data_IF_034449161445
#
_entry.id   IF_034449161445
#
_cell.length_a   1.000
_cell.length_b   1.000
_cell.length_c   1.000
_cell.angle_alpha   90.00
_cell.angle_beta   90.00
_cell.angle_gamma   90.00
#
_symmetry.space_group_name_H-M   'P 1'
#
loop_
_entity.id
_entity.type
_entity.pdbx_description
1 polymer ?
#
# COMPACT_ATOMS: atom_id res chain seq x y z
N UNK A 1 42.30 -28.68 8.15
CA UNK A 1 41.48 -29.51 6.82
C UNK A 1 42.16 -28.29 5.85
N UNK A 2 43.05 -28.75 4.72
CA UNK A 2 43.70 -27.30 4.01
C UNK A 2 43.88 -28.34 2.34
N UNK A 3 42.59 -27.74 1.47
CA UNK A 3 42.89 -28.04 0.16
C UNK A 3 41.09 -27.90 -0.72
N UNK A 4 40.58 -27.09 -0.27
CA UNK A 4 39.83 -26.51 -1.18
C UNK A 4 40.23 -24.94 -1.79
N UNK A 5 40.21 -25.09 -2.99
CA UNK A 5 40.65 -24.08 -3.92
C UNK A 5 39.43 -22.75 -3.62
N UNK A 6 39.76 -21.76 -3.86
CA UNK A 6 38.32 -20.49 -3.42
C UNK A 6 37.70 -20.28 -4.48
N UNK A 7 36.69 -21.10 -4.24
CA UNK A 7 35.40 -21.24 -5.33
C UNK A 7 34.88 -19.68 -5.01
N UNK A 8 35.02 -19.00 -5.86
CA UNK A 8 33.76 -17.69 -5.87
C UNK A 8 32.06 -17.87 -5.30
N UNK A 9 31.81 -17.58 -4.26
CA UNK A 9 30.62 -17.54 -3.63
C UNK A 9 29.73 -16.18 -3.68
N UNK A 10 28.69 -16.44 -4.51
CA UNK A 10 27.83 -14.94 -4.26
C UNK A 10 27.51 -14.28 -3.08
N UNK A 11 27.30 -13.21 -2.68
CA UNK A 11 26.95 -12.74 -2.00
C UNK A 11 25.72 -12.99 -1.19
N UNK A 12 24.67 -13.12 -2.62
CA UNK A 12 23.24 -13.71 -1.88
C UNK A 12 23.19 -15.01 -2.07
N UNK A 13 22.37 -15.71 -0.98
CA UNK A 13 22.36 -17.32 -0.46
C UNK A 13 21.36 -17.67 -1.35
N UNK A 14 20.37 -16.98 -1.77
CA UNK A 14 19.33 -17.28 -3.43
C UNK A 14 19.82 -16.59 -4.23
N UNK A 15 20.63 -16.75 -5.48
CA UNK A 15 21.02 -16.17 -6.16
C UNK A 15 19.73 -15.72 -7.49
N UNK A 16 18.62 -17.12 -7.79
CA UNK A 16 18.11 -16.98 -9.08
C UNK A 16 17.20 -16.19 -7.90
N UNK A 17 16.56 -16.46 -6.51
CA UNK A 17 15.54 -15.30 -6.39
C UNK A 17 15.73 -13.87 -5.89
N UNK A 18 16.55 -13.86 -6.01
CA UNK A 18 17.37 -12.32 -6.00
C UNK A 18 17.25 -11.56 -7.49
N UNK A 19 17.81 -12.44 -8.92
CA UNK A 19 17.46 -11.79 -9.86
C UNK A 19 15.67 -11.84 -9.86
N UNK A 20 14.65 -12.80 -9.41
CA UNK A 20 13.81 -12.30 -9.91
C UNK A 20 13.36 -11.95 -9.01
N UNK A 21 13.18 -10.89 -7.88
CA UNK A 21 13.43 -9.63 -6.82
C UNK A 21 13.49 -8.55 -7.24
N UNK A 22 14.74 -8.38 -8.52
CA UNK A 22 15.20 -7.37 -8.95
C UNK A 22 14.36 -7.40 -10.23
N UNK A 23 13.75 -8.57 -11.11
CA UNK A 23 12.50 -7.87 -11.94
C UNK A 23 10.97 -7.68 -11.57
N UNK A 24 11.48 -8.02 -9.69
CA UNK A 24 10.05 -7.84 -9.42
C UNK A 24 9.69 -5.98 -8.61
N UNK A 25 11.34 -5.05 -8.97
CA UNK A 25 10.93 -3.95 -9.26
C UNK A 25 10.29 -3.08 -10.48
N UNK A 26 9.95 -3.63 -11.30
CA UNK A 26 9.82 -3.09 -12.84
C UNK A 26 8.47 -2.41 -12.56
N UNK A 27 7.40 -3.51 -11.76
CA UNK A 27 6.18 -2.16 -12.22
C UNK A 27 6.40 -0.83 -11.37
N UNK A 28 7.36 -1.03 -10.02
CA UNK A 28 7.35 0.43 -9.34
C UNK A 28 7.94 1.04 -10.10
N UNK A 29 9.59 1.12 -11.07
CA UNK A 29 10.85 1.07 -11.80
C UNK A 29 9.83 1.91 -13.34
N UNK A 30 9.02 0.80 -13.97
CA UNK A 30 7.96 1.38 -14.99
C UNK A 30 7.63 2.59 -14.88
N UNK A 31 6.46 2.56 -13.75
CA UNK A 31 5.47 3.68 -13.02
C UNK A 31 5.93 5.08 -12.98
N UNK A 32 7.38 5.24 -11.79
CA UNK A 32 7.76 5.94 -11.62
C UNK A 32 8.23 6.79 -12.69
N UNK A 33 9.44 6.04 -13.38
CA UNK A 33 9.81 6.62 -14.90
C UNK A 33 8.86 7.57 -15.54
N UNK A 34 7.79 6.87 -15.84
CA UNK A 34 6.71 7.00 -17.31
C UNK A 34 6.17 8.22 -16.55
N UNK A 35 5.84 8.50 -14.74
CA UNK A 35 4.76 9.36 -14.59
C UNK A 35 5.67 10.31 -14.36
N UNK A 36 7.09 10.31 -14.32
CA UNK A 36 7.64 11.77 -13.85
C UNK A 36 7.91 12.44 -15.38
N UNK A 37 7.73 11.86 -16.45
CA UNK A 37 8.27 12.08 -17.82
C UNK A 37 6.99 12.72 -18.67
N UNK A 38 6.22 12.06 -18.06
CA UNK A 38 4.54 12.93 -17.92
C UNK A 38 3.72 14.42 -17.94
N UNK A 39 3.34 14.98 -18.84
CA UNK A 39 2.70 16.39 -18.41
C UNK A 39 1.92 16.28 -17.36
N UNK A 40 1.53 17.02 -16.49
CA UNK A 40 0.96 17.35 -15.85
C UNK A 40 -1.00 16.70 -15.60
N UNK A 41 -1.42 16.82 -17.36
CA UNK A 41 -2.45 16.44 -17.51
C UNK A 41 -2.79 14.90 -18.30
N UNK A 42 -1.58 14.79 -18.66
CA UNK A 42 -1.47 12.90 -18.63
C UNK A 42 -1.35 12.49 -17.72
N UNK A 43 -0.70 13.19 -16.29
CA UNK A 43 -0.49 12.46 -15.18
C UNK A 43 -1.59 12.21 -14.50
N UNK A 44 -2.46 13.36 -14.58
CA UNK A 44 -4.14 13.71 -14.17
C UNK A 44 -5.08 12.78 -14.58
N UNK A 45 -5.14 12.15 -16.50
CA UNK A 45 -5.66 10.54 -16.71
C UNK A 45 -4.94 9.39 -15.28
N UNK A 46 -3.65 9.25 -15.06
CA UNK A 46 -3.42 8.10 -14.09
C UNK A 46 -3.71 7.99 -12.92
N UNK A 47 -4.22 9.34 -12.19
CA UNK A 47 -4.96 9.41 -10.83
C UNK A 47 -6.36 9.16 -11.38
N UNK A 48 -6.81 9.97 -12.31
CA UNK A 48 -8.63 9.47 -12.22
C UNK A 48 -8.68 7.91 -13.05
N UNK A 49 -7.62 7.26 -13.57
CA UNK A 49 -7.56 5.91 -13.94
C UNK A 49 -7.27 4.72 -12.51
N UNK A 50 -6.62 5.05 -11.68
CA UNK A 50 -6.45 4.34 -10.44
C UNK A 50 -7.87 4.30 -9.30
N UNK A 51 -8.28 5.43 -9.41
CA UNK A 51 -9.71 6.15 -9.31
C UNK A 51 -10.93 4.91 -9.90
N UNK A 52 -10.38 4.81 -10.92
CA UNK A 52 -11.67 3.93 -11.79
C UNK A 52 -11.37 2.03 -11.97
N UNK A 53 -9.93 1.92 -11.73
CA UNK A 53 -9.44 0.70 -10.87
C UNK A 53 -10.04 0.19 -9.96
N UNK A 54 -9.71 1.44 -8.91
CA UNK A 54 -10.01 1.33 -7.60
C UNK A 54 -11.61 0.68 -7.39
N UNK A 55 -12.45 1.34 -8.31
CA UNK A 55 -13.75 0.67 -8.21
C UNK A 55 -14.50 -0.24 -9.08
N UNK A 56 -13.84 -0.48 -9.95
CA UNK A 56 -13.70 -1.84 -10.84
C UNK A 56 -13.12 -3.23 -9.96
N UNK A 57 -12.60 -2.57 -9.08
CA UNK A 57 -12.09 -3.62 -8.23
C UNK A 57 -13.07 -4.29 -7.35
N UNK A 58 -13.52 -3.15 -6.44
CA UNK A 58 -14.87 -3.17 -5.85
C UNK A 58 -16.19 -3.88 -6.29
N UNK A 59 -16.77 -3.36 -7.50
CA UNK A 59 -17.40 -4.50 -8.21
C UNK A 59 -16.95 -5.97 -8.56
N UNK A 60 -15.67 -5.88 -8.90
CA UNK A 60 -15.21 -7.52 -9.31
C UNK A 60 -15.68 -8.02 -7.55
N UNK A 61 -14.93 -7.71 -6.18
CA UNK A 61 -15.04 -8.44 -5.06
C UNK A 61 -16.41 -8.41 -4.84
N UNK A 62 -17.56 -7.65 -5.19
CA UNK A 62 -18.84 -7.58 -4.82
C UNK A 62 -19.56 -9.10 -5.48
N UNK A 63 -19.04 -9.40 -6.75
CA UNK A 63 -19.07 -10.38 -7.72
C UNK A 63 -18.61 -11.67 -7.06
N UNK A 64 -17.32 -11.40 -6.81
CA UNK A 64 -16.97 -12.56 -6.20
C UNK A 64 -17.57 -12.86 -5.02
N UNK A 65 -17.82 -12.57 -4.12
CA UNK A 65 -18.93 -12.57 -2.61
C UNK A 65 -20.31 -13.34 -3.14
N UNK A 66 -20.84 -12.59 -4.59
CA UNK A 66 -21.89 -13.16 -4.81
C UNK A 66 -22.05 -14.10 -5.76
N UNK A 67 -20.86 -14.41 -6.57
CA UNK A 67 -21.10 -15.97 -7.47
C UNK A 67 -20.35 -16.78 -6.67
N UNK A 68 -19.43 -16.89 -5.76
CA UNK A 68 -18.79 -17.61 -5.51
C UNK A 68 -17.68 -17.62 -6.40
N UNK A 69 -17.65 -17.27 -7.27
CA UNK A 69 -16.58 -17.25 -8.58
C UNK A 69 -15.34 -16.33 -9.13
N UNK A 70 -14.89 -15.88 -9.96
CA UNK A 70 -14.54 -15.23 -10.60
C UNK A 70 -12.95 -14.49 -10.21
N UNK A 71 -12.27 -15.38 -9.05
CA UNK A 71 -11.37 -15.11 -8.47
C UNK A 71 -10.05 -15.52 -9.68
N UNK A 72 -9.28 -13.90 -10.04
CA UNK A 72 -8.37 -14.14 -11.07
C UNK A 72 -6.95 -15.34 -9.92
N UNK A 73 -7.02 -15.07 -8.78
CA UNK A 73 -5.89 -16.12 -8.24
C UNK A 73 -6.43 -17.05 -7.53
N UNK A 74 -6.05 -18.35 -7.08
CA UNK A 74 -6.46 -19.39 -6.29
C UNK A 74 -7.07 -19.42 -5.39
N UNK A 75 -7.74 -19.45 -4.74
CA UNK A 75 -9.22 -19.52 -3.68
C UNK A 75 -8.28 -19.62 -2.37
N UNK A 76 -7.83 -18.93 -1.28
CA UNK A 76 -7.32 -19.29 0.12
C UNK A 76 -8.27 -19.08 1.26
N UNK A 77 -10.02 -18.90 1.05
CA UNK A 77 -10.90 -18.86 2.24
C UNK A 77 -12.07 -17.82 1.38
N UNK A 78 -12.58 -17.95 0.21
CA UNK A 78 -13.98 -17.50 -0.13
C UNK A 78 -13.51 -15.73 0.30
N UNK A 79 -13.13 -15.30 1.20
CA UNK A 79 -13.00 -13.84 0.68
C UNK A 79 -12.92 -12.88 -0.53
N UNK A 80 -13.70 -11.68 -0.76
CA UNK A 80 -13.64 -10.35 -1.50
C UNK A 80 -11.99 -10.29 -1.77
N UNK A 81 -10.90 -9.94 -3.18
CA UNK A 81 -10.44 -9.53 -3.19
C UNK A 81 -9.87 -8.65 -4.16
N UNK A 82 -10.97 -8.61 -5.19
CA UNK A 82 -10.81 -8.10 -5.91
C UNK A 82 -9.98 -8.28 -7.39
N UNK A 83 -9.25 -7.48 -7.85
CA UNK A 83 -7.97 -8.28 -8.90
C UNK A 83 -6.89 -8.21 -8.18
N UNK A 84 -6.49 -8.43 -6.45
CA UNK A 84 -5.77 -9.11 -5.76
C UNK A 84 -5.74 -10.19 -5.79
N UNK A 85 -4.65 -11.08 -5.05
CA UNK A 85 -4.39 -12.43 -4.27
C UNK A 85 -4.90 -12.21 -2.90
N UNK A 86 -4.78 -11.25 -2.32
CA UNK A 86 -4.40 -10.90 -0.69
C UNK A 86 -5.61 -10.41 -0.50
N UNK A 87 -6.43 -10.60 0.55
CA UNK A 87 -7.51 -9.10 0.96
C UNK A 87 -6.49 -8.22 1.74
N UNK A 88 -5.95 -8.61 2.43
CA UNK A 88 -5.17 -7.15 2.69
C UNK A 88 -4.61 -5.95 2.40
N UNK A 89 -3.59 -6.90 0.70
CA UNK A 89 -3.52 -6.04 -0.07
C UNK A 89 -4.20 -5.21 -0.85
N UNK A 90 -5.53 -5.88 -1.30
CA UNK A 90 -6.65 -5.16 -2.02
C UNK A 90 -7.21 -3.77 -1.07
N UNK A 91 -7.53 -4.27 0.73
CA UNK A 91 -7.86 -3.33 1.28
C UNK A 91 -7.34 -1.94 1.25
N UNK A 92 -5.63 -2.26 1.81
CA UNK A 92 -4.91 -1.35 1.76
C UNK A 92 -4.73 -0.26 0.48
N UNK A 93 -5.23 -0.71 -0.98
CA UNK A 93 -5.64 -0.19 -2.30
C UNK A 93 -6.70 0.42 -2.42
N UNK A 94 -7.29 -0.12 -2.10
CA UNK A 94 -8.76 0.94 -1.40
C UNK A 94 -8.28 2.42 -0.50
N UNK A 95 -7.91 1.50 0.61
CA UNK A 95 -7.77 2.82 1.59
C UNK A 95 -7.16 3.58 1.17
N UNK A 96 -5.67 3.86 0.14
CA UNK A 96 -4.90 4.08 -0.05
C UNK A 96 -4.92 5.18 -1.72
N UNK A 97 -6.45 4.74 -2.65
CA UNK A 97 -6.96 5.41 -3.30
C UNK A 97 -8.20 6.58 -2.98
N UNK A 98 -8.68 6.46 -1.57
CA UNK A 98 -9.25 7.57 -0.93
C UNK A 98 -8.82 9.04 -0.71
N UNK A 99 -7.25 8.67 -0.61
CA UNK A 99 -6.99 10.52 -0.46
C UNK A 99 -6.42 10.88 -2.22
N UNK A 100 -6.22 10.02 -3.01
CA UNK A 100 -6.06 10.01 -4.43
C UNK A 100 -7.90 10.59 -5.00
N UNK A 101 -8.33 9.69 -4.79
CA UNK A 101 -9.56 10.50 -5.02
C UNK A 101 -10.16 11.93 -4.54
N UNK A 102 -9.95 12.31 -3.19
CA UNK A 102 -9.94 13.53 -2.50
C UNK A 102 -9.44 14.53 -3.29
N UNK A 103 -7.86 13.98 -3.83
CA UNK A 103 -7.07 14.82 -4.57
C UNK A 103 -7.77 15.01 -5.99
N UNK A 104 -7.96 14.07 -6.42
CA UNK A 104 -8.59 14.37 -8.33
C UNK A 104 -10.03 15.72 -8.15
N UNK A 105 -10.54 15.18 -6.92
CA UNK A 105 -11.98 16.09 -6.61
C UNK A 105 -11.15 17.90 -6.63
N UNK A 106 -10.34 17.82 -5.77
CA UNK A 106 -9.32 19.02 -5.23
C UNK A 106 -8.89 19.86 -6.60
N UNK A 107 -8.38 18.82 -7.40
CA UNK A 107 -8.08 19.57 -8.55
C UNK A 107 -9.15 19.81 -9.94
N UNK A 108 -10.12 19.16 -9.53
CA UNK A 108 -11.67 19.21 -11.05
C UNK A 108 -12.17 20.82 -9.94
N UNK A 109 -12.44 20.80 -9.12
CA UNK A 109 -13.17 22.11 -8.60
C UNK A 109 -12.19 23.45 -8.65
N UNK A 110 -10.77 23.48 -8.69
CA UNK A 110 -9.67 24.55 -8.75
C UNK A 110 -9.95 25.33 -10.06
N UNK A 111 -10.06 24.20 -11.33
CA UNK A 111 -9.96 24.54 -12.45
C UNK A 111 -11.04 25.26 -13.03
N UNK A 112 -12.33 25.03 -13.08
CA UNK A 112 -13.36 25.43 -14.22
C UNK A 112 -14.63 25.94 -13.23
N UNK A 113 -14.15 26.45 -11.62
CA UNK A 113 -14.87 27.26 -11.37
C UNK A 113 -16.06 26.89 -10.03
N UNK A 114 -16.91 25.05 -10.98
CA UNK A 114 -17.46 24.21 -10.15
C UNK A 114 -17.54 23.12 -10.51
N UNK A 115 -17.23 22.01 -10.12
CA UNK A 115 -17.58 20.51 -10.93
C UNK A 115 -18.81 20.23 -11.06
N UNK A 116 -19.41 19.41 -12.30
CA UNK A 116 -20.89 19.28 -12.78
C UNK A 116 -21.44 18.54 -11.42
N UNK A 117 -22.32 18.66 -10.92
CA UNK A 117 -23.11 17.78 -10.13
C UNK A 117 -23.26 16.14 -10.38
N UNK A 118 -23.20 16.01 -10.80
CA UNK A 118 -22.82 14.40 -12.01
C UNK A 118 -21.26 13.83 -11.59
N UNK A 119 -20.47 15.00 -11.69
CA UNK A 119 -18.63 14.39 -11.46
C UNK A 119 -18.87 14.41 -9.99
N UNK A 120 -19.56 14.99 -9.21
CA UNK A 120 -19.53 15.28 -7.58
C UNK A 120 -20.07 13.37 -7.15
N UNK A 121 -21.70 13.79 -8.12
CA UNK A 121 -22.27 12.49 -7.24
C UNK A 121 -21.43 11.13 -7.82
N UNK A 122 -20.92 10.87 -8.91
CA UNK A 122 -19.80 9.69 -9.23
C UNK A 122 -18.53 9.92 -8.46
N UNK A 123 -17.93 10.70 -7.89
CA UNK A 123 -16.79 10.91 -7.20
C UNK A 123 -17.31 10.58 -5.09
N UNK A 124 -18.45 10.79 -5.04
CA UNK A 124 -18.78 10.33 -3.96
C UNK A 124 -19.50 8.93 -3.83
N UNK A 125 -20.01 8.57 -4.94
CA UNK A 125 -20.24 7.02 -5.44
C UNK A 125 -19.07 5.52 -5.22
N UNK A 126 -18.35 6.85 -5.57
CA UNK A 126 -16.59 5.65 -5.77
C UNK A 126 -16.53 6.20 -4.50
N UNK A 127 -16.06 7.15 -3.41
CA UNK A 127 -15.58 7.07 -2.29
C UNK A 127 -16.65 6.00 -1.31
N UNK A 128 -17.94 6.07 -1.33
CA UNK A 128 -18.79 4.68 -0.63
C UNK A 128 -18.57 3.37 -0.99
N UNK A 129 -18.93 3.06 -2.49
CA UNK A 129 -18.06 2.18 -2.79
C UNK A 129 -16.57 1.43 -2.56
N UNK A 130 -15.05 2.48 -2.08
CA UNK A 130 -14.47 2.10 -2.10
C UNK A 130 -14.03 2.00 -0.45
N UNK A 131 -15.45 2.43 0.59
CA UNK A 131 -15.44 2.10 1.90
C UNK A 131 -16.18 0.73 2.25
N UNK A 132 -16.92 -0.08 1.23
CA UNK A 132 -17.84 -1.18 1.17
C UNK A 132 -16.72 -1.71 0.56
N UNK A 133 -15.82 -1.74 -0.06
CA UNK A 133 -14.71 -2.49 -0.96
C UNK A 133 -14.03 -2.95 0.26
N UNK A 134 -13.57 -2.25 1.53
CA UNK A 134 -12.91 -2.24 2.57
C UNK A 134 -13.58 -3.12 3.49
N UNK A 135 -15.00 -3.08 3.56
CA UNK A 135 -15.72 -3.57 4.77
C UNK A 135 -15.48 -5.14 3.99
N UNK A 136 -15.92 -5.35 2.82
CA UNK A 136 -16.26 -6.58 2.48
C UNK A 136 -14.88 -7.42 2.24
N UNK A 137 -13.97 -6.91 2.06
CA UNK A 137 -12.38 -7.49 2.61
C UNK A 137 -12.29 -8.18 3.44
N UNK A 138 -12.31 -8.11 5.07
CA UNK A 138 -12.64 -8.26 6.14
C UNK A 138 -11.33 -8.25 6.60
N UNK A 139 -10.85 -7.65 6.00
CA UNK A 139 -9.04 -7.18 6.38
C UNK A 139 -8.96 -6.03 7.76
N UNK A 140 -8.61 -6.54 8.79
CA UNK A 140 -8.23 -6.21 9.88
C UNK A 140 -7.60 -4.35 9.88
N UNK A 141 -6.32 -5.05 8.91
CA UNK A 141 -5.46 -3.79 8.80
C UNK A 141 -5.53 -2.80 8.03
N UNK A 142 -6.86 -3.21 6.95
CA UNK A 142 -7.52 -2.34 6.13
C UNK A 142 -8.38 -1.47 6.38
N UNK A 143 -9.19 -2.02 7.57
CA UNK A 143 -10.50 -1.18 8.29
C UNK A 143 -9.68 -0.21 9.32
N UNK A 144 -8.59 -0.31 9.81
CA UNK A 144 -8.10 0.41 10.80
C UNK A 144 -7.19 1.15 10.04
N UNK A 145 -6.46 1.22 8.89
CA UNK A 145 -6.00 2.37 7.79
C UNK A 145 -7.09 3.52 7.53
N UNK A 146 -8.65 2.50 7.33
CA UNK A 146 -9.60 3.48 6.92
C UNK A 146 -9.77 5.15 7.37
N UNK A 147 -9.69 5.17 8.49
CA UNK A 147 -9.42 6.13 10.12
C UNK A 147 -8.72 6.68 9.15
N UNK A 148 -7.51 6.81 9.41
CA UNK A 148 -6.47 8.07 8.72
C UNK A 148 -7.20 8.84 7.46
N UNK A 149 -7.50 7.28 6.50
CA UNK A 149 -7.21 7.24 5.09
C UNK A 149 -8.47 8.35 4.94
N UNK A 150 -9.98 8.17 5.53
CA UNK A 150 -11.17 8.98 5.74
C UNK A 150 -10.90 10.66 6.30
N UNK A 151 -10.49 10.18 7.58
CA UNK A 151 -10.02 11.62 8.38
C UNK A 151 -9.57 12.57 7.63
N UNK A 152 -8.18 12.02 7.30
CA UNK A 152 -7.27 12.77 6.25
C UNK A 152 -7.50 13.36 4.65
N UNK A 153 -8.46 12.51 4.25
CA UNK A 153 -8.86 13.05 3.05
C UNK A 153 -9.74 14.03 3.67
N UNK A 154 -10.71 14.07 4.39
CA UNK A 154 -11.74 15.14 4.32
C UNK A 154 -11.10 16.78 5.19
N UNK A 155 -10.20 16.06 5.85
CA UNK A 155 -9.50 17.59 6.32
C UNK A 155 -8.80 17.95 5.60
N UNK A 156 -8.10 17.53 4.53
CA UNK A 156 -7.52 18.18 3.51
C UNK A 156 -8.19 18.87 2.16
N UNK A 157 -9.33 18.20 1.60
CA UNK A 157 -10.09 18.54 1.16
C UNK A 157 -10.94 19.96 1.89
N UNK A 158 -11.11 19.77 3.68
CA UNK A 158 -11.50 20.91 4.06
C UNK A 158 -10.69 22.20 4.35
N UNK A 159 -9.01 22.29 4.39
CA UNK A 159 -7.95 23.17 4.14
C UNK A 159 -8.06 23.56 3.57
N UNK A 160 -8.20 23.18 1.83
CA UNK A 160 -8.20 23.59 0.52
C UNK A 160 -9.06 24.04 0.44
N UNK A 161 -10.39 24.12 0.81
CA UNK A 161 -11.86 24.75 0.18
C UNK A 161 -11.98 25.98 0.69
N UNK A 162 -11.11 26.57 1.54
CA UNK A 162 -11.23 27.74 2.15
C UNK A 162 -12.87 28.41 2.93
N UNK A 163 -12.32 28.51 4.20
CA UNK A 163 -13.18 29.12 5.27
C UNK A 163 -14.90 29.09 5.23
N UNK A 164 -15.48 28.48 4.58
CA UNK A 164 -16.92 27.93 4.72
C UNK A 164 -16.82 26.30 5.62
N UNK A 165 -18.25 26.92 6.63
CA UNK A 165 -18.44 25.89 7.71
C UNK A 165 -19.16 24.67 6.82
N UNK A 166 -19.29 24.94 6.04
CA UNK A 166 -19.85 23.84 5.20
C UNK A 166 -19.51 22.52 4.54
N UNK A 167 -17.75 22.26 4.05
CA UNK A 167 -16.77 21.31 4.66
C UNK A 167 -17.00 20.82 6.40
N UNK A 168 -16.80 21.34 7.14
CA UNK A 168 -16.46 20.89 8.83
C UNK A 168 -17.67 20.04 9.28
N UNK A 169 -18.81 20.13 8.35
CA UNK A 169 -20.29 19.52 8.94
C UNK A 169 -19.76 18.16 8.25
N UNK A 170 -19.32 18.20 7.18
CA UNK A 170 -18.82 16.24 7.58
C UNK A 170 -17.98 15.89 7.55
N UNK A 171 -17.03 16.50 8.68
CA UNK A 171 -16.04 16.21 9.36
C UNK A 171 -16.38 14.63 10.36
N UNK A 172 -17.56 15.09 11.43
CA UNK A 172 -18.40 14.36 12.11
C UNK A 172 -18.78 13.00 11.52
N UNK A 173 -19.74 13.40 10.68
CA UNK A 173 -20.46 11.88 9.36
C UNK A 173 -19.34 11.08 9.19
N UNK A 174 -18.10 11.89 8.48
CA UNK A 174 -17.20 10.89 8.18
C UNK A 174 -16.13 10.21 9.09
N UNK A 175 -15.95 10.65 10.50
CA UNK A 175 -15.42 10.34 11.32
C UNK A 175 -16.31 8.89 12.47
N UNK A 176 -17.80 9.19 12.11
CA UNK A 176 -18.71 8.42 12.50
C UNK A 176 -18.70 7.24 11.78
N UNK A 177 -18.59 7.18 10.26
CA UNK A 177 -18.87 6.04 9.48
C UNK A 177 -17.47 5.53 9.18
N UNK A 178 -16.41 6.35 9.43
CA UNK A 178 -15.12 5.50 9.58
C UNK A 178 -15.51 4.63 10.92
N UNK A 179 -15.29 4.90 11.65
CA UNK A 179 -15.68 4.66 13.46
C UNK A 179 -16.80 3.13 13.52
N UNK A 180 -18.14 3.75 12.38
CA UNK A 180 -19.14 2.38 12.72
C UNK A 180 -18.60 1.12 11.84
N UNK A 181 -17.92 1.53 10.60
CA UNK A 181 -17.29 0.58 9.98
C UNK A 181 -16.26 -0.19 10.54
N UNK A 182 -15.36 0.84 11.22
CA UNK A 182 -14.11 0.09 12.02
C UNK A 182 -15.11 -1.02 13.09
N UNK A 183 -15.91 -0.63 14.08
CA UNK A 183 -16.47 -1.25 14.68
C UNK A 183 -17.23 -2.58 14.19
N UNK A 184 -17.81 -2.36 12.92
CA UNK A 184 -18.61 -3.34 12.37
C UNK A 184 -17.66 -4.54 11.79
N UNK A 185 -16.68 -4.29 11.28
CA UNK A 185 -15.28 -5.06 11.18
C UNK A 185 -14.65 -5.43 12.25
N UNK A 186 -14.09 -5.46 12.64
CA UNK A 186 -13.53 -5.55 14.33
C UNK A 186 -14.41 -6.36 14.96
N UNK A 187 -15.80 -5.88 15.15
CA UNK A 187 -17.05 -7.05 15.81
C UNK A 187 -17.44 -8.35 14.82
N UNK A 188 -17.54 -8.00 13.75
CA UNK A 188 -17.00 -9.51 13.32
C UNK A 188 -16.40 -10.24 13.54
N UNK A 189 -15.10 -9.91 13.36
CA UNK A 189 -13.59 -10.31 13.73
C UNK A 189 -13.97 -11.37 15.06
N UNK A 190 -13.69 -10.37 15.82
CA UNK A 190 -14.11 -10.93 17.47
C UNK A 190 -15.49 -12.13 17.61
N UNK A 191 -16.24 -11.76 17.26
CA UNK A 191 -17.27 -12.99 16.84
C UNK A 191 -16.79 -14.17 16.32
N UNK A 192 -16.22 -14.09 14.87
CA UNK A 192 -15.64 -14.96 14.14
C UNK A 192 -14.25 -15.64 14.40
N UNK A 193 -13.32 -15.07 15.44
CA UNK A 193 -11.90 -15.35 16.32
C UNK A 193 -12.52 -15.89 17.55
N UNK A 194 -13.60 -16.14 18.47
CA UNK A 194 -14.15 -16.91 19.00
C UNK A 194 -14.31 -18.31 18.80
N UNK A 195 -14.34 -18.51 17.34
CA UNK A 195 -14.55 -19.84 16.89
C UNK A 195 -13.42 -20.04 15.92
N UNK A 196 -12.22 -19.87 16.22
CA UNK A 196 -11.14 -20.11 15.49
C UNK A 196 -10.05 -19.31 16.44
N UNK A 197 -9.19 -20.89 16.87
CA UNK A 197 -7.73 -20.76 17.52
C UNK A 197 -7.02 -19.83 17.12
N UNK A 198 -6.02 -19.51 17.99
CA UNK A 198 -4.59 -19.11 18.18
C UNK A 198 -4.01 -18.34 17.27
N UNK A 199 -4.11 -17.30 16.00
CA UNK A 199 -3.46 -17.09 15.48
C UNK A 199 -2.77 -15.96 15.68
N UNK A 200 -2.80 -15.36 16.15
CA UNK A 200 -2.30 -14.05 16.63
C UNK A 200 -0.88 -14.14 17.23
N UNK A 201 -0.62 -14.72 18.14
CA UNK A 201 0.23 -14.72 19.16
C UNK A 201 1.93 -15.60 18.34
N UNK A 202 1.44 -15.93 17.01
CA UNK A 202 2.35 -16.29 16.19
C UNK A 202 2.94 -15.23 15.30
N UNK A 203 2.31 -13.85 15.20
CA UNK A 203 3.16 -12.99 14.30
C UNK A 203 4.10 -12.24 15.21
N UNK A 204 4.27 -11.84 16.45
CA UNK A 204 4.89 -11.47 17.56
C UNK A 204 6.51 -12.23 17.59
N UNK A 205 6.48 -13.38 17.17
CA UNK A 205 7.65 -14.12 17.30
C UNK A 205 8.33 -14.37 15.83
N UNK A 206 7.01 -14.70 14.93
CA UNK A 206 7.78 -13.99 13.47
C UNK A 206 8.63 -12.85 13.29
N UNK A 207 7.76 -11.87 13.60
CA UNK A 207 8.71 -10.56 13.57
C UNK A 207 10.33 -10.58 14.83
N UNK A 208 10.26 -10.93 15.46
CA UNK A 208 11.55 -11.27 16.20
C UNK A 208 12.38 -12.15 15.77
N UNK A 209 11.84 -13.30 15.23
CA UNK A 209 12.81 -13.63 14.34
C UNK A 209 13.32 -13.50 13.09
N UNK A 210 12.54 -12.28 12.78
CA UNK A 210 12.97 -11.83 11.12
C UNK A 210 13.95 -11.03 11.37
N UNK A 211 13.80 -10.26 12.96
CA UNK A 211 14.80 -9.23 13.50
C UNK A 211 16.16 -9.52 13.79
N UNK A 212 15.88 -11.08 14.44
CA UNK A 212 17.08 -11.75 14.84
C UNK A 212 17.90 -12.04 13.75
N UNK A 213 17.17 -12.65 12.36
CA UNK A 213 17.50 -13.11 10.67
C UNK A 213 18.00 -11.50 10.22
N UNK A 214 17.67 -10.57 10.41
CA UNK A 214 18.13 -8.98 9.70
C UNK A 214 19.63 -9.06 10.33
N UNK A 215 19.81 -8.99 11.78
CA UNK A 215 20.77 -8.59 12.19
C UNK A 215 21.98 -9.85 12.03
N UNK A 216 21.70 -11.03 12.17
CA UNK A 216 22.83 -12.06 11.67
C UNK A 216 23.02 -12.01 10.51
N UNK A 217 22.61 -11.24 9.49
CA UNK A 217 22.88 -11.17 7.77
C UNK A 217 23.55 -9.70 7.64
N UNK A 218 23.62 -8.85 8.61
CA UNK A 218 24.04 -7.28 8.53
C UNK A 218 25.85 -7.51 8.10
N UNK A 219 26.13 -6.58 7.17
CA UNK A 219 25.77 -5.07 6.51
C UNK A 219 25.27 -5.70 5.09
N UNK A 220 25.45 -6.90 4.25
CA UNK A 220 24.97 -6.49 2.99
C UNK A 220 23.50 -7.51 2.70
N UNK A 221 22.74 -8.01 4.25
CA UNK A 221 21.36 -8.62 3.84
C UNK A 221 21.89 -10.23 3.41
N UNK A 222 20.82 -11.42 3.24
CA UNK A 222 20.63 -12.79 2.49
C UNK A 222 20.51 -12.89 1.12
N UNK A 223 20.07 -11.61 0.38
CA UNK A 223 19.80 -11.32 -0.66
C UNK A 223 17.95 -11.04 -0.96
N UNK A 224 17.99 -10.41 -2.25
CA UNK A 224 16.54 -10.08 -2.76
C UNK A 224 15.47 -11.31 -2.56
N UNK A 225 14.55 -11.45 -2.15
CA UNK A 225 13.75 -12.72 -2.58
C UNK A 225 13.86 -13.99 -1.21
N UNK A 226 14.88 -14.01 -0.53
CA UNK A 226 15.57 -14.68 0.74
C UNK A 226 15.14 -14.94 1.81
N UNK A 227 13.96 -14.18 2.07
CA UNK A 227 13.52 -14.30 3.17
C UNK A 227 13.00 -15.63 3.95
N UNK A 228 12.00 -16.53 2.97
CA UNK A 228 11.76 -17.63 3.03
C UNK A 228 12.61 -18.74 3.23
N UNK A 229 13.85 -18.56 1.93
CA UNK A 229 14.95 -19.54 2.65
C UNK A 229 15.65 -19.46 3.89
N UNK A 230 16.04 -17.99 3.69
CA UNK A 230 16.61 -17.77 5.16
C UNK A 230 15.92 -18.49 6.70
N UNK A 231 14.85 -18.08 6.65
CA UNK A 231 13.84 -18.06 7.67
C UNK A 231 13.52 -19.84 8.16
N UNK A 232 13.61 -20.85 6.61
CA UNK A 232 13.34 -22.32 6.70
C UNK A 232 14.59 -22.32 7.61
N UNK A 233 15.40 -22.13 7.21
CA UNK A 233 16.77 -22.53 7.86
C UNK A 233 16.59 -22.25 9.34
N UNK A 234 16.21 -21.66 9.71
CA UNK A 234 15.70 -21.14 11.40
C UNK A 234 14.77 -22.13 12.36
N UNK A 235 13.68 -22.52 11.42
CA UNK A 235 12.82 -22.99 12.12
C UNK A 235 12.94 -24.20 12.92
N UNK A 236 13.13 -24.46 14.06
CA UNK A 236 13.12 -25.61 14.95
C UNK A 236 11.99 -26.41 15.32
N UNK A 237 11.96 -27.91 15.04
CA UNK A 237 11.15 -29.23 15.21
C UNK A 237 10.04 -28.79 16.14
N UNK A 238 10.17 -27.59 17.02
CA UNK A 238 9.13 -27.31 18.38
C UNK A 238 8.46 -26.38 17.57
N UNK A 239 8.65 -25.19 16.41
CA UNK A 239 7.58 -23.86 15.92
C UNK A 239 7.45 -24.60 14.27
N UNK A 240 8.18 -25.82 13.77
CA UNK A 240 7.14 -26.02 12.96
C UNK A 240 5.82 -26.61 12.63
N UNK A 241 4.87 -25.25 11.94
CA UNK A 241 3.45 -25.52 11.70
C UNK A 241 3.40 -26.38 10.52
N UNK A 242 2.50 -26.54 10.25
CA UNK A 242 1.94 -27.23 8.63
C UNK A 242 2.24 -26.22 8.05
N UNK A 243 2.09 -24.97 7.96
CA UNK A 243 2.17 -23.98 7.12
C UNK A 243 3.41 -23.27 6.58
N UNK A 244 3.33 -22.90 5.51
CA UNK A 244 4.99 -22.44 4.93
C UNK A 244 5.06 -20.72 4.93
N UNK A 245 5.91 -20.26 6.03
CA UNK A 245 5.90 -18.86 6.29
C UNK A 245 6.77 -17.88 4.73
N UNK A 246 6.39 -17.56 4.07
CA UNK A 246 6.62 -16.91 2.91
C UNK A 246 6.95 -15.72 3.07
N UNK A 247 6.61 -14.73 4.16
CA UNK A 247 6.86 -13.56 4.03
C UNK A 247 7.08 -13.34 5.58
N UNK A 248 7.91 -12.07 6.54
CA UNK A 248 7.77 -11.83 7.71
C UNK A 248 6.49 -11.16 8.18
N UNK A 249 6.01 -10.81 6.88
CA UNK A 249 4.01 -9.99 7.14
C UNK A 249 5.18 -8.46 7.83
N UNK A 250 6.31 -8.15 7.54
CA UNK A 250 6.60 -6.73 7.97
C UNK A 250 7.47 -6.07 6.78
N UNK A 251 7.42 -5.54 5.89
CA UNK A 251 8.15 -5.55 4.84
C UNK A 251 9.34 -4.54 5.43
N UNK A 252 9.57 -3.75 6.88
CA UNK A 252 10.31 -2.72 7.27
C UNK A 252 11.32 -3.64 7.65
N UNK A 253 11.02 -5.10 8.69
CA UNK A 253 12.36 -5.46 8.99
C UNK A 253 12.79 -7.21 8.31
N UNK A 254 11.47 -7.36 6.68
CA UNK A 254 12.23 -7.89 5.85
C UNK A 254 13.14 -7.29 4.69
N UNK A 255 13.32 -5.85 4.98
CA UNK A 255 13.87 -5.58 4.01
C UNK A 255 15.25 -5.29 4.04
N UNK A 256 15.54 -5.37 5.24
CA UNK A 256 16.76 -5.74 6.25
C UNK A 256 17.32 -7.07 6.32
N UNK A 257 16.60 -8.10 6.32
CA UNK A 257 16.98 -9.23 6.12
C UNK A 257 17.33 -9.58 4.25
N UNK A 258 16.80 -8.86 3.95
CA UNK A 258 17.17 -9.07 2.17
C UNK A 258 17.96 -8.23 1.60
N UNK A 259 18.60 -7.32 2.25
CA UNK A 259 19.40 -5.99 1.59
C UNK A 259 20.00 -5.49 2.79
N UNK A 260 19.87 -5.50 4.07
CA UNK A 260 20.93 -5.54 4.98
C UNK A 260 20.71 -3.76 5.02
N UNK A 261 22.10 -3.01 5.29
CA UNK A 261 22.29 -1.75 4.94
C UNK A 261 21.82 -0.89 4.13
N UNK A 262 21.93 -1.52 2.41
CA UNK A 262 22.12 -1.08 1.10
C UNK A 262 19.99 -0.54 0.89
N UNK A 263 19.37 -1.47 2.09
CA UNK A 263 17.82 -0.74 2.10
C UNK A 263 17.90 0.73 2.51
N UNK A 264 18.74 1.07 3.51
CA UNK A 264 19.11 2.15 3.84
C UNK A 264 18.47 3.66 2.24
N UNK A 265 19.11 3.21 1.52
CA UNK A 265 19.15 4.38 0.23
C UNK A 265 18.22 4.36 -0.31
N UNK A 266 17.38 3.62 -0.81
CA UNK A 266 15.91 3.87 -1.75
C UNK A 266 15.44 4.49 -0.29
N UNK A 267 15.18 4.15 1.12
CA UNK A 267 14.38 4.96 1.82
C UNK A 267 14.23 6.66 2.00
N UNK A 268 16.36 6.27 2.03
CA UNK A 268 16.30 7.75 2.42
C UNK A 268 15.95 8.76 0.65
N UNK A 269 16.31 8.10 -0.16
CA UNK A 269 15.87 9.04 -1.73
C UNK A 269 14.05 9.35 -1.72
N UNK A 270 13.16 8.30 -1.28
CA UNK A 270 12.34 8.71 -1.40
C UNK A 270 11.69 9.61 -0.28
N UNK A 271 12.09 9.66 0.99
CA UNK A 271 12.13 10.90 1.88
C UNK A 271 12.59 12.60 1.51
N UNK A 272 13.08 12.24 0.40
CA UNK A 272 13.86 13.34 0.32
C UNK A 272 12.59 14.18 -0.78
N UNK A 273 12.62 13.05 -1.49
CA UNK A 273 11.34 13.55 -2.51
C UNK A 273 9.92 13.95 -1.99
N UNK A 274 9.49 13.45 -0.89
CA UNK A 274 8.84 13.74 -0.23
C UNK A 274 8.71 14.94 0.33
N UNK A 275 10.10 15.32 1.33
CA UNK A 275 10.18 16.38 1.98
C UNK A 275 10.61 17.95 0.70
N UNK A 276 10.64 17.34 -0.43
CA UNK A 276 10.84 18.80 -1.53
C UNK A 276 9.52 18.64 -2.53
N UNK A 277 9.05 17.61 -2.37
CA UNK A 277 7.63 17.70 -2.77
C UNK A 277 6.12 18.37 -1.97
N UNK A 278 6.55 18.18 -0.87
CA UNK A 278 5.75 18.42 0.58
C UNK A 278 5.60 20.13 0.12
N UNK A 279 6.96 20.73 0.24
CA UNK A 279 6.93 21.86 0.06
C UNK A 279 6.96 22.45 -1.63
N UNK A 280 6.31 22.05 -2.09
CA UNK A 280 6.15 22.47 -3.48
C UNK A 280 4.69 22.30 -4.33
N UNK A 281 3.88 21.71 -3.95
CA UNK A 281 2.30 21.53 -4.03
C UNK A 281 1.90 21.60 -2.79
N UNK A 282 0.56 22.63 -3.08
CA UNK A 282 -0.34 22.75 -1.87
C UNK A 282 -1.41 21.54 -2.07
N UNK A 283 -1.61 20.40 -2.69
CA UNK A 283 -1.97 19.03 -2.87
C UNK A 283 -1.01 18.03 -3.05
N UNK A 284 0.33 18.32 -2.52
CA UNK A 284 1.48 17.31 -2.06
C UNK A 284 0.68 16.27 -0.82
N UNK A 285 -0.21 16.99 0.28
CA UNK A 285 -0.29 16.24 1.36
C UNK A 285 -1.59 14.84 1.14
N UNK A 286 -2.08 15.12 -0.29
CA UNK A 286 -3.19 14.12 -0.37
C UNK A 286 -1.95 12.86 -0.67
N UNK A 287 -1.25 13.24 -1.62
CA UNK A 287 -0.09 11.82 -1.96
C UNK A 287 1.01 11.52 -0.93
N UNK A 288 1.11 12.04 0.02
CA UNK A 288 1.80 11.32 0.93
C UNK A 288 0.97 11.04 2.27
N UNK A 289 -0.38 11.72 2.45
CA UNK A 289 -1.53 10.33 2.83
C UNK A 289 -1.47 9.41 2.41
N UNK A 290 -1.79 8.96 1.07
CA UNK A 290 -1.59 7.51 0.30
C UNK A 290 -0.39 6.91 0.75
N UNK A 291 0.60 7.51 0.51
CA UNK A 291 1.98 6.61 0.78
C UNK A 291 1.91 6.75 2.11
N UNK A 292 1.65 7.23 3.13
CA UNK A 292 2.14 6.76 4.19
C UNK A 292 0.84 5.83 5.00
N UNK A 293 -0.30 5.91 4.41
CA UNK A 293 -0.97 4.61 4.50
C UNK A 293 -0.24 3.08 3.57
N UNK A 294 0.28 3.55 2.63
CA UNK A 294 1.18 1.98 2.01
C UNK A 294 2.36 1.66 3.19
N UNK A 295 3.01 2.59 3.81
CA UNK A 295 4.24 2.60 4.26
C UNK A 295 3.72 2.13 6.19
N UNK A 296 2.62 2.79 6.63
CA UNK A 296 1.45 2.04 7.54
C UNK A 296 1.42 0.35 7.76
N UNK A 297 0.67 0.37 6.75
CA UNK A 297 0.58 -1.12 5.81
C UNK A 297 2.03 -1.96 6.19
N UNK A 298 3.06 -1.66 5.91
CA UNK A 298 4.11 -2.51 5.66
C UNK A 298 4.71 -2.46 7.15
N UNK A 299 3.85 -2.22 8.43
CA UNK A 299 4.30 -2.72 9.58
C UNK A 299 3.59 -4.11 9.60
N UNK A 300 2.35 -4.49 9.27
CA UNK A 300 1.73 -5.21 9.61
C UNK A 300 1.57 -6.88 8.53
N UNK A 301 2.25 -5.94 7.45
CA UNK A 301 1.82 -6.83 6.47
C UNK A 301 3.01 -6.33 5.04
N UNK A 302 3.24 -7.27 4.19
CA UNK A 302 4.02 -6.74 2.93
C UNK A 302 3.38 -6.16 1.65
N UNK A 303 2.82 -5.22 1.62
CA UNK A 303 1.94 -4.78 0.54
C UNK A 303 3.32 -4.48 -1.03
N UNK A 304 3.79 -3.68 -0.59
CA UNK A 304 5.22 -3.30 -1.62
C UNK A 304 5.48 -4.17 -2.29
N UNK A 305 5.21 -5.78 -2.36
CA UNK A 305 6.02 -6.89 -3.22
C UNK A 305 4.94 -7.26 -3.84
N UNK A 306 3.76 -6.40 -3.95
CA UNK A 306 2.65 -6.48 -5.09
C UNK A 306 2.69 -5.60 -6.15
N UNK A 307 2.74 -5.93 -7.32
CA UNK A 307 2.69 -5.10 -8.60
C UNK A 307 1.98 -3.99 -8.30
N UNK A 308 1.08 -4.20 -8.56
CA UNK A 308 0.11 -2.93 -8.27
C UNK A 308 0.33 -1.68 -6.96
N UNK A 309 0.68 -2.63 -5.90
CA UNK A 309 1.06 -1.43 -4.91
C UNK A 309 2.50 -0.90 -4.96
N UNK A 310 3.03 -1.43 -5.91
CA UNK A 310 4.37 -1.29 -6.52
C UNK A 310 4.09 -0.30 -7.21
N UNK A 311 3.27 -0.06 -8.06
CA UNK A 311 2.85 1.14 -9.46
C UNK A 311 2.38 1.96 -9.03
N UNK A 312 1.49 2.04 -7.94
CA UNK A 312 1.10 3.11 -6.96
C UNK A 312 1.97 4.05 -6.71
N UNK A 313 3.05 2.94 -5.88
CA UNK A 313 4.24 3.99 -4.90
C UNK A 313 4.50 4.53 -5.77
N UNK A 314 5.00 3.88 -7.02
CA UNK A 314 6.31 4.50 -8.25
C UNK A 314 5.19 6.18 -8.80
N UNK A 315 3.84 6.15 -8.79
CA UNK A 315 2.72 7.02 -9.22
C UNK A 315 3.27 7.85 -7.99
N UNK A 316 2.46 7.60 -6.86
CA UNK A 316 2.85 8.71 -5.68
C UNK A 316 4.10 9.35 -5.88
N UNK A 317 5.19 8.79 -5.80
CA UNK A 317 6.71 9.16 -5.76
C UNK A 317 6.54 10.19 -6.85
N UNK A 318 6.47 9.58 -7.96
CA UNK A 318 6.62 10.46 -9.79
C UNK A 318 5.61 11.79 -9.61
N UNK A 319 4.08 11.71 -8.73
CA UNK A 319 3.77 12.85 -8.36
C UNK A 319 4.34 14.19 -7.26
N UNK A 320 5.32 13.54 -6.35
CA UNK A 320 5.58 14.20 -5.88
C UNK A 320 7.10 14.74 -6.48
N UNK A 321 7.90 13.95 -7.07
CA UNK A 321 9.10 15.13 -7.55
C UNK A 321 8.65 15.42 -8.70
N UNK A 322 7.39 15.59 -9.75
CA UNK A 322 7.28 16.52 -10.78
C UNK A 322 6.79 17.62 -10.21
N UNK A 323 5.68 18.10 -8.89
CA UNK A 323 5.64 19.31 -8.39
C UNK A 323 6.19 20.28 -8.74
N UNK A 324 7.90 20.06 -9.21
CA UNK A 324 8.77 21.23 -8.86
C UNK A 324 9.39 21.84 -10.50
N UNK A 325 8.89 21.05 -11.18
CA UNK A 325 9.05 21.10 -12.34
C UNK A 325 8.57 22.03 -13.42
N UNK A 326 7.20 22.66 -13.46
CA UNK A 326 6.35 23.02 -13.60
C UNK A 326 6.17 24.61 -13.23
N UNK A 327 7.19 24.70 -12.25
CA UNK A 327 7.22 26.35 -11.79
C UNK A 327 8.30 26.62 -12.18
N UNK A 328 9.43 26.14 -12.47
CA UNK A 328 11.19 26.42 -12.98
C UNK A 328 10.43 26.76 -14.83
N UNK A 329 9.50 25.89 -15.11
CA UNK A 329 9.33 26.08 -16.39
C UNK A 329 8.58 27.47 -16.72
N UNK A 330 7.86 28.04 -16.13
CA UNK A 330 7.07 29.47 -16.17
C UNK A 330 8.06 30.73 -15.42
N UNK A 331 9.20 30.47 -15.29
CA UNK A 331 9.56 31.46 -14.46
C UNK A 331 11.13 32.09 -15.59
N UNK A 332 11.44 31.31 -17.01
CA UNK A 332 12.25 30.98 -17.67
C UNK A 332 11.77 31.34 -19.37
#
# INVERSE_FOLDING_TARGET
MAGVAPVWRPLSLTPEETLDALFGVVPFAAVLMAAACLSPHQRQRLWVGTAILAFASVALGALQLASGGLRLYGDRGGAAVGFFANRNHWAVWLAASLPILAFVMSRSSSRDGRMAPLAVAILLATFVALLAGVAISGSRAGAVLLAPAVMGSVFLLWRQGGRGAGARRFLLPAAAAAAGLIFAILGTWVAASRFAGAGEDLRFDLWANAFSLALAHLPFGAGGGSFSAVYMGQETADVLTAGFVNQAHNDWVEIFVEYGVAAILPMVLAAIVVVRGARRDSNAPFIILALALLLAASIVDYPLRTPALQALTGLLLAGLASTGQAHRRRRA
#
